data_IF_330081814090
#
_entry.id   IF_330081814090
#
_cell.length_a   1.000
_cell.length_b   1.000
_cell.length_c   1.000
_cell.angle_alpha   90.00
_cell.angle_beta   90.00
_cell.angle_gamma   90.00
#
_symmetry.space_group_name_H-M   'P 1'
#
loop_
_entity.id
_entity.type
_entity.pdbx_description
1 polymer ?
#
# COMPACT_ATOMS: atom_id res chain seq x y z
N UNK A 1 -17.30 2.80 8.07
CA UNK A 1 -17.31 3.43 6.91
C UNK A 1 -17.44 2.59 6.21
N UNK A 2 -17.85 1.69 5.56
CA UNK A 2 -17.90 0.41 4.56
C UNK A 2 -18.07 0.94 2.92
N UNK A 3 -17.72 0.28 2.15
CA UNK A 3 -17.89 -0.20 1.06
C UNK A 3 -19.08 -0.56 0.15
N UNK A 4 -19.71 -0.35 -0.70
CA UNK A 4 -20.81 -1.16 -1.52
C UNK A 4 -20.22 -2.26 -2.19
N UNK A 5 -21.09 -3.12 -2.80
CA UNK A 5 -20.73 -4.08 -3.41
C UNK A 5 -20.06 -3.14 -4.69
N UNK A 6 -20.90 -2.44 -5.43
CA UNK A 6 -20.21 -1.76 -5.92
C UNK A 6 -19.10 -1.27 -6.30
N UNK A 7 -18.41 -0.35 -5.25
CA UNK A 7 -17.38 -0.12 -5.46
C UNK A 7 -16.49 -1.03 -5.12
N UNK A 8 -16.63 -2.12 -4.30
CA UNK A 8 -15.48 -3.36 -4.12
C UNK A 8 -15.20 -4.10 -5.68
N UNK A 9 -16.36 -3.84 -6.45
CA UNK A 9 -15.52 -4.97 -7.75
C UNK A 9 -15.09 -3.77 -8.84
N UNK A 10 -15.09 -2.48 -8.28
CA UNK A 10 -14.67 -1.39 -9.05
C UNK A 10 -12.80 -1.35 -8.49
N UNK A 11 -12.75 -2.18 -7.20
CA UNK A 11 -11.81 -1.97 -6.48
C UNK A 11 -10.80 -3.32 -6.87
N UNK A 12 -11.36 -4.36 -7.08
CA UNK A 12 -11.01 -6.15 -7.15
C UNK A 12 -10.60 -5.93 -8.92
N UNK A 13 -11.81 -5.20 -9.65
CA UNK A 13 -11.31 -5.00 -11.05
C UNK A 13 -10.08 -4.56 -11.47
N UNK A 14 -9.75 -3.60 -10.66
CA UNK A 14 -8.21 -2.86 -10.82
C UNK A 14 -7.08 -3.47 -10.19
N UNK A 15 -7.54 -3.96 -9.21
CA UNK A 15 -6.70 -4.74 -8.77
C UNK A 15 -6.24 -5.98 -9.35
N UNK A 16 -7.31 -6.92 -10.04
CA UNK A 16 -6.46 -7.69 -10.97
C UNK A 16 -5.76 -7.76 -12.25
N UNK A 17 -5.63 -6.21 -12.71
CA UNK A 17 -4.43 -5.71 -13.48
C UNK A 17 -2.98 -5.38 -12.47
N UNK A 18 -3.45 -5.10 -11.64
CA UNK A 18 -2.03 -4.39 -10.87
C UNK A 18 -1.85 -5.98 -10.39
N UNK A 19 -2.55 -7.51 -10.16
CA UNK A 19 -1.95 -8.64 -9.79
C UNK A 19 -1.33 -9.40 -11.21
N UNK A 20 -1.47 -8.74 -12.42
CA UNK A 20 -0.64 -9.60 -13.43
C UNK A 20 0.52 -8.90 -13.91
N UNK A 21 1.36 -7.62 -12.89
CA UNK A 21 2.44 -7.51 -12.92
C UNK A 21 2.97 -6.66 -11.25
N UNK A 22 2.64 -7.51 -10.21
CA UNK A 22 3.10 -7.01 -8.98
C UNK A 22 4.60 -6.77 -8.78
N UNK A 23 5.70 -7.28 -9.52
CA UNK A 23 6.45 -6.66 -9.56
C UNK A 23 7.28 -5.00 -10.01
N UNK A 24 6.36 -5.08 -10.73
CA UNK A 24 6.68 -3.47 -11.70
C UNK A 24 5.57 -2.86 -11.30
N UNK A 25 4.32 -2.61 -10.59
CA UNK A 25 3.94 -2.38 -9.46
C UNK A 25 4.11 -2.08 -8.62
N UNK A 26 4.63 -2.87 -7.51
CA UNK A 26 5.30 -2.89 -5.82
C UNK A 26 6.96 -2.13 -6.29
N UNK A 27 7.37 -2.23 -7.21
CA UNK A 27 8.82 -1.41 -7.39
C UNK A 27 8.21 -0.05 -7.22
N UNK A 28 7.55 0.60 -8.70
CA UNK A 28 7.25 1.48 -8.78
C UNK A 28 6.78 2.09 -7.79
N UNK A 29 5.72 1.53 -6.77
CA UNK A 29 5.28 1.91 -5.78
C UNK A 29 5.95 2.57 -4.84
N UNK A 30 7.09 1.52 -4.13
CA UNK A 30 8.12 2.03 -3.60
C UNK A 30 8.95 3.34 -3.91
N UNK A 31 9.40 2.82 -5.38
CA UNK A 31 10.22 4.33 -5.70
C UNK A 31 9.42 5.30 -5.73
N UNK A 32 8.32 5.84 -5.94
CA UNK A 32 7.63 7.13 -5.33
C UNK A 32 7.20 7.30 -4.31
N UNK A 33 7.05 6.25 -3.36
CA UNK A 33 6.60 6.42 -2.12
C UNK A 33 7.78 7.28 -1.49
N UNK A 34 9.31 7.00 -1.61
CA UNK A 34 11.12 7.40 -1.24
C UNK A 34 10.49 8.92 -2.21
N UNK A 35 10.58 8.67 -3.08
CA UNK A 35 10.86 10.29 -3.83
C UNK A 35 9.88 11.56 -3.64
N UNK A 36 8.85 10.62 -3.42
CA UNK A 36 7.63 11.62 -2.78
C UNK A 36 7.79 12.35 -1.64
N UNK A 37 8.24 11.05 -0.38
CA UNK A 37 8.06 11.37 0.83
C UNK A 37 10.00 10.59 1.35
N UNK A 38 10.74 11.14 1.22
CA UNK A 38 12.05 10.81 1.24
C UNK A 38 12.27 10.14 2.90
N UNK A 39 11.58 10.50 3.43
CA UNK A 39 11.34 10.46 5.22
C UNK A 39 11.42 8.68 5.49
N UNK A 40 10.40 8.12 4.22
CA UNK A 40 9.84 7.11 4.70
C UNK A 40 11.05 6.18 4.50
N UNK A 41 12.36 6.48 3.84
CA UNK A 41 13.17 5.82 3.71
C UNK A 41 13.63 5.41 4.48
N UNK A 42 14.01 6.01 6.13
CA UNK A 42 14.85 5.93 6.84
C UNK A 42 14.11 5.01 8.00
N UNK A 43 12.96 4.16 7.56
CA UNK A 43 12.37 2.96 8.07
C UNK A 43 12.60 1.68 7.61
N UNK A 44 13.55 1.44 6.58
CA UNK A 44 13.91 0.81 5.59
C UNK A 44 15.12 0.13 5.77
N UNK A 45 15.78 -0.02 6.64
CA UNK A 45 17.63 -0.08 7.36
C UNK A 45 18.15 -0.89 6.02
N UNK A 46 17.38 -2.03 5.61
CA UNK A 46 17.67 -2.31 4.40
C UNK A 46 18.00 -1.28 2.71
N UNK A 47 17.09 -0.51 2.61
CA UNK A 47 17.45 0.56 1.56
C UNK A 47 17.84 1.80 2.22
N UNK A 48 18.38 1.67 3.00
CA UNK A 48 18.78 3.42 3.25
C UNK A 48 19.75 3.69 2.46
N UNK A 49 20.90 2.78 1.91
CA UNK A 49 21.86 3.12 0.66
C UNK A 49 21.44 3.56 -0.32
N UNK A 50 19.61 3.52 -1.13
CA UNK A 50 19.47 3.81 -2.18
C UNK A 50 19.48 5.14 -2.40
N UNK A 51 20.08 5.85 -2.54
CA UNK A 51 20.26 7.59 -2.54
C UNK A 51 19.79 7.82 -3.94
N UNK A 52 19.44 7.24 -4.99
CA UNK A 52 18.86 7.74 -6.43
C UNK A 52 17.79 6.98 -6.63
N UNK A 53 17.29 7.99 -7.57
CA UNK A 53 16.24 7.01 -8.51
C UNK A 53 16.51 5.84 -9.12
N UNK A 54 18.08 6.21 -9.70
CA UNK A 54 18.53 4.69 -10.65
C UNK A 54 19.27 3.90 -9.73
N UNK A 55 19.60 3.77 -8.27
CA UNK A 55 19.69 3.06 -7.63
C UNK A 55 18.74 2.75 -7.14
N UNK A 56 17.19 2.97 -6.64
CA UNK A 56 15.71 2.42 -6.23
C UNK A 56 15.50 1.54 -8.09
N UNK A 57 15.80 1.70 -9.12
CA UNK A 57 15.59 1.28 -9.99
C UNK A 57 16.76 -0.22 -10.29
N UNK A 58 17.44 0.09 -10.10
CA UNK A 58 18.55 -1.14 -10.24
C UNK A 58 18.30 -2.15 -8.98
N UNK A 59 16.80 -1.60 -7.85
CA UNK A 59 17.17 -2.53 -6.57
C UNK A 59 16.26 -3.85 -6.64
N UNK A 60 16.75 -5.28 -7.59
CA UNK A 60 16.23 -6.63 -7.12
C UNK A 60 14.86 -6.50 -5.42
N UNK A 61 16.24 -6.38 -4.45
CA UNK A 61 15.62 -6.59 -3.47
C UNK A 61 14.55 -5.44 -2.80
N UNK A 62 14.30 -4.05 -3.29
CA UNK A 62 13.17 -3.37 -3.60
C UNK A 62 12.41 -3.79 -4.31
N UNK A 63 12.57 -4.45 -5.68
CA UNK A 63 11.18 -5.09 -6.49
C UNK A 63 10.60 -6.28 -5.72
N UNK A 64 11.69 -6.98 -4.83
CA UNK A 64 11.02 -8.28 -4.16
C UNK A 64 9.79 -7.72 -2.78
N UNK A 65 10.67 -6.88 -2.19
CA UNK A 65 9.73 -6.27 -1.25
C UNK A 65 8.56 -5.93 -1.92
N UNK A 66 8.11 -4.84 -2.93
CA UNK A 66 7.15 -4.53 -3.98
C UNK A 66 5.87 -5.34 -3.81
N UNK A 67 6.94 -6.64 -4.25
CA UNK A 67 6.01 -7.62 -4.49
C UNK A 67 5.43 -8.21 -3.10
N UNK A 68 6.46 -8.10 -2.30
CA UNK A 68 5.27 -9.05 -1.02
C UNK A 68 4.16 -8.01 -0.34
N UNK A 69 4.69 -6.29 -0.32
CA UNK A 69 4.36 -5.47 0.41
C UNK A 69 2.34 -5.76 -0.60
N UNK A 70 2.86 -5.23 -1.97
CA UNK A 70 0.73 -5.22 -2.84
C UNK A 70 0.93 -7.13 -2.80
N UNK A 71 1.40 -7.67 -2.21
CA UNK A 71 0.80 -9.44 -2.06
C UNK A 71 -0.35 -9.41 -1.09
N UNK A 72 0.39 -8.46 0.36
CA UNK A 72 -0.11 -8.65 1.86
C UNK A 72 -1.67 -7.68 1.19
N UNK A 73 -1.34 -6.40 0.94
CA UNK A 73 -2.19 -5.53 0.52
C UNK A 73 -3.91 -6.31 -0.12
N UNK A 74 -3.20 -6.83 -1.45
CA UNK A 74 -4.53 -7.88 -2.27
C UNK A 74 -5.13 -8.73 -1.39
N UNK A 75 -4.63 -9.31 -0.26
CA UNK A 75 -5.32 -10.31 0.04
C UNK A 75 -6.02 -9.81 1.35
N UNK A 76 -6.09 -8.61 1.39
CA UNK A 76 -6.89 -7.50 2.36
C UNK A 76 -7.85 -6.93 1.56
N UNK A 77 -7.70 -6.83 0.72
CA UNK A 77 -8.48 -5.87 -0.64
C UNK A 77 -9.98 -6.98 -0.82
N UNK A 78 -9.43 -8.76 -1.33
CA UNK A 78 -9.94 -9.36 -1.47
C UNK A 78 -11.01 -10.30 -0.46
N UNK A 79 -11.21 -9.33 1.03
CA UNK A 79 -11.85 -10.01 2.20
C UNK A 79 -12.83 -8.32 2.25
N UNK A 80 -13.27 -7.72 1.20
CA UNK A 80 -13.92 -6.61 1.03
C UNK A 80 -14.56 -6.25 2.45
N UNK A 81 -13.29 -5.57 3.69
CA UNK A 81 -13.46 -5.09 4.44
C UNK A 81 -13.36 -6.39 6.16
N UNK A 82 -13.95 -7.54 5.47
CA UNK A 82 -13.61 -8.55 6.65
C UNK A 82 -12.66 -9.02 6.77
N UNK A 83 -11.44 -8.01 6.46
CA UNK A 83 -10.03 -8.50 6.74
C UNK A 83 -9.19 -8.48 8.11
N UNK A 84 -9.94 -8.61 9.52
CA UNK A 84 -9.45 -8.35 10.60
C UNK A 84 -8.25 -9.34 10.77
N UNK A 85 -8.32 -11.11 10.29
CA UNK A 85 -7.03 -11.77 10.50
C UNK A 85 -5.96 -11.56 9.89
N UNK A 86 -6.23 -10.96 8.37
CA UNK A 86 -5.06 -10.52 7.85
C UNK A 86 -4.53 -9.15 7.59
N UNK A 87 -5.05 -8.43 8.53
CA UNK A 87 -4.60 -7.00 9.22
C UNK A 87 -3.69 -7.03 10.32
N UNK A 88 -4.36 -8.17 11.39
CA UNK A 88 -3.75 -8.39 12.93
C UNK A 88 -2.29 -8.47 12.49
N UNK A 89 -1.52 -9.27 12.08
CA UNK A 89 -0.29 -9.52 12.04
C UNK A 89 0.62 -8.53 11.01
N UNK A 90 0.02 -7.67 10.70
CA UNK A 90 0.37 -6.47 9.71
C UNK A 90 0.64 -5.47 10.27
N UNK A 91 -0.99 -5.15 11.59
CA UNK A 91 -0.47 -4.15 12.28
C UNK A 91 0.17 -4.46 13.21
N UNK A 92 0.17 -5.70 14.11
CA UNK A 92 1.31 -5.62 15.33
C UNK A 92 2.79 -5.41 14.86
N UNK A 93 3.54 -5.78 13.48
CA UNK A 93 4.37 -5.95 12.93
C UNK A 93 5.00 -4.17 13.11
N UNK A 94 4.15 -3.50 12.14
CA UNK A 94 3.98 -2.29 12.05
C UNK A 94 4.19 -1.21 12.75
N UNK A 95 3.33 -1.54 14.04
CA UNK A 95 3.56 -0.98 15.34
C UNK A 95 4.47 -0.81 16.19
N UNK A 96 4.63 -2.39 16.57
CA UNK A 96 5.64 -2.67 17.43
C UNK A 96 7.54 -3.10 17.27
N UNK A 97 7.45 -3.29 15.97
CA UNK A 97 8.80 -4.01 15.04
C UNK A 97 9.33 -2.24 13.96
N UNK A 98 8.98 -2.02 13.69
CA UNK A 98 8.74 -1.07 12.64
C UNK A 98 8.33 0.34 12.84
N UNK A 99 7.45 0.26 13.75
CA UNK A 99 7.29 1.81 14.00
C UNK A 99 6.75 2.79 13.23
N UNK A 100 5.93 1.96 12.08
CA UNK A 100 5.41 3.09 10.95
C UNK A 100 4.15 3.82 11.54
N UNK A 101 4.12 4.66 11.61
CA UNK A 101 2.88 6.21 11.48
C UNK A 101 2.02 5.86 10.98
N UNK A 102 0.52 5.91 11.18
CA UNK A 102 -0.53 6.11 10.36
C UNK A 102 -0.03 6.89 9.16
N UNK A 103 0.73 8.62 9.16
CA UNK A 103 0.56 9.00 8.21
C UNK A 103 1.52 8.76 7.21
N UNK A 104 2.91 7.46 7.35
CA UNK A 104 2.94 6.80 6.50
C UNK A 104 2.06 5.88 5.46
N UNK A 105 1.41 4.91 6.02
CA UNK A 105 0.35 4.60 5.61
C UNK A 105 -0.78 5.43 4.63
N UNK A 106 -0.76 6.70 4.78
CA UNK A 106 -1.43 7.55 3.87
C UNK A 106 -0.38 7.79 2.79
N UNK A 107 0.70 7.85 2.84
CA UNK A 107 1.68 8.42 1.83
C UNK A 107 1.67 6.68 0.82
N UNK A 108 1.76 5.82 1.12
CA UNK A 108 2.12 5.09 0.03
C UNK A 108 0.46 4.93 -0.43
N UNK A 109 -0.73 5.10 0.68
CA UNK A 109 -1.87 4.52 -0.41
C UNK A 109 -2.35 6.17 -1.51
N UNK A 110 -1.69 6.71 -1.39
CA UNK A 110 -1.71 8.04 -2.61
C UNK A 110 -0.13 7.32 -3.62
N UNK A 111 0.44 6.84 -3.43
CA UNK A 111 2.00 6.13 -4.31
C UNK A 111 1.10 5.14 -4.90
N UNK A 112 0.13 4.30 -4.51
CA UNK A 112 -0.64 2.80 -5.29
C UNK A 112 -1.61 3.92 -5.63
N UNK A 113 -2.23 5.25 -5.33
CA UNK A 113 -3.62 5.48 -6.73
C UNK A 113 -2.98 6.44 -7.83
N UNK A 114 -1.35 6.73 -7.69
CA UNK A 114 -0.76 7.46 -8.24
C UNK A 114 -0.22 6.70 -9.66
N UNK A 115 0.41 5.32 -9.27
CA UNK A 115 1.47 4.13 -9.88
C UNK A 115 -0.58 3.68 -10.99
N UNK A 116 -1.10 3.19 -10.36
CA UNK A 116 -2.35 2.86 -10.79
C UNK A 116 -3.23 3.61 -12.06
N UNK A 117 -2.85 4.81 -11.85
CA UNK A 117 -3.42 6.03 -12.27
C UNK A 117 -2.80 6.18 -13.91
N UNK A 118 -1.15 5.96 -13.78
CA UNK A 118 0.00 5.93 -14.38
C UNK A 118 -0.28 4.77 -15.43
N UNK A 119 -0.30 3.83 -14.73
CA UNK A 119 -0.34 2.33 -15.71
C UNK A 119 -1.84 2.30 -16.26
N UNK A 120 -2.68 2.36 -15.74
CA UNK A 120 -4.39 1.80 -16.17
C UNK A 120 -4.87 2.98 -16.53
N UNK A 121 -4.61 4.09 -16.86
CA UNK A 121 -5.46 5.37 -17.20
C UNK A 121 -7.08 4.93 -18.00
N UNK A 122 -6.80 3.65 -18.70
CA UNK A 122 -8.46 3.88 -19.30
C UNK A 122 -8.89 2.83 -18.63
N UNK A 123 -8.74 2.05 -17.37
CA UNK A 123 -9.26 1.03 -16.47
C UNK A 123 -9.43 1.44 -14.88
N UNK A 124 -8.33 2.83 -15.01
CA UNK A 124 -9.04 3.68 -13.63
C UNK A 124 -9.51 4.84 -13.89
N UNK A 125 -11.14 4.91 -14.07
CA UNK A 125 -11.47 6.48 -13.77
C UNK A 125 -11.79 7.41 -13.17
N UNK A 126 -12.95 7.85 -12.89
CA UNK A 126 -12.92 9.06 -11.28
C UNK A 126 -13.31 7.55 -10.26
N UNK A 127 -14.49 6.89 -10.71
CA UNK A 127 -15.31 6.06 -9.76
C UNK A 127 -14.33 5.00 -8.97
N UNK A 128 -13.50 4.37 -9.97
CA UNK A 128 -12.54 3.74 -9.82
C UNK A 128 -11.80 3.79 -8.72
N UNK A 129 -11.59 5.28 -9.48
CA UNK A 129 -10.13 6.19 -8.18
C UNK A 129 -10.60 6.51 -7.05
N UNK A 130 -12.35 6.74 -6.87
CA UNK A 130 -12.74 7.12 -5.60
C UNK A 130 -13.15 5.79 -4.73
N UNK A 131 -13.24 4.53 -5.26
CA UNK A 131 -13.60 3.56 -4.58
C UNK A 131 -12.33 2.78 -3.99
N UNK A 132 -11.20 2.75 -4.73
CA UNK A 132 -9.50 2.59 -4.17
C UNK A 132 -9.28 3.47 -3.38
N UNK A 133 -9.68 4.91 -3.32
CA UNK A 133 -9.25 5.86 -1.96
C UNK A 133 -10.61 5.23 -0.96
N UNK A 134 -11.44 4.91 -1.10
CA UNK A 134 -12.25 4.66 0.39
C UNK A 134 -11.72 3.19 0.91
N UNK A 135 -11.36 1.88 -0.24
CA UNK A 135 -10.82 0.80 0.60
C UNK A 135 -9.95 1.63 1.02
N UNK A 136 -9.05 1.62 0.75
CA UNK A 136 -7.52 2.27 1.36
C UNK A 136 -7.84 2.99 2.82
N UNK A 137 -8.88 4.06 2.86
CA UNK A 137 -9.21 4.62 3.53
C UNK A 137 -9.38 3.99 5.06
N UNK A 138 -9.96 2.65 4.50
CA UNK A 138 -10.72 1.64 5.48
C UNK A 138 -9.61 0.95 5.85
N UNK A 139 -8.86 0.88 5.14
CA UNK A 139 -7.61 -0.43 5.68
C UNK A 139 -7.04 0.40 6.18
N UNK A 140 -6.28 1.87 6.64
CA UNK A 140 -5.67 2.69 7.28
C UNK A 140 -6.59 3.03 8.76
N UNK A 141 -7.61 3.37 8.92
CA UNK A 141 -8.03 3.66 9.79
C UNK A 141 -8.33 2.29 10.72
N UNK A 142 -8.42 0.93 10.49
CA UNK A 142 -8.59 -0.34 10.77
C UNK A 142 -6.89 -0.53 11.66
N UNK A 143 -5.96 -0.80 10.45
CA UNK A 143 -4.47 -0.16 11.09
C UNK A 143 -4.50 0.20 12.33
N UNK A 144 -4.94 1.84 12.61
CA UNK A 144 -4.87 2.94 13.02
C UNK A 144 -5.46 1.76 14.43
N UNK A 145 -6.77 1.44 14.31
CA UNK A 145 -7.07 1.09 15.30
C UNK A 145 -6.48 -0.38 15.80
N UNK A 146 -6.19 -1.05 15.40
CA UNK A 146 -5.11 -2.41 15.86
C UNK A 146 -3.57 -1.32 16.46
N UNK A 147 -3.12 -0.76 16.05
CA UNK A 147 -1.96 0.56 16.40
C UNK A 147 -2.56 0.68 17.65
N UNK A 148 -3.78 1.27 18.43
CA UNK A 148 -3.94 1.61 19.46
C UNK A 148 -4.01 0.19 20.53
N UNK A 149 -4.36 -0.77 19.53
CA UNK A 149 -4.66 -2.20 20.57
C UNK A 149 -3.27 -2.75 20.97
N UNK A 150 -2.14 -2.35 20.17
CA UNK A 150 -0.84 -3.03 20.68
C UNK A 150 -0.04 -1.35 21.24
N UNK A 151 -0.78 -0.42 21.51
CA UNK A 151 -0.10 0.36 22.47
C UNK A 151 0.98 1.58 21.79
N UNK A 152 0.69 1.50 20.33
CA UNK A 152 1.09 2.73 19.59
C UNK A 152 0.06 3.52 18.60
N UNK A 153 0.77 4.84 19.37
CA UNK A 153 -0.38 5.93 18.81
C UNK A 153 0.28 6.74 17.51
N UNK A 154 1.47 6.12 16.57
CA UNK A 154 2.13 6.74 15.87
C UNK A 154 1.22 7.08 14.51
#
# INVERSE_FOLDING_TARGET
>A
MGLSDQEWQHVLTIWGKVESDLAGHGHQVLMRLFQDHPETLDRFEKFKGLKTPDQMKGSEDLKKHGVTVLTQLGKILKQKGNHESELKPLAQTHATKHKIPVKYLEFISEAIIKVIAEKHASSFGADSQAAMKKALELFRNDMASKYKEFGFQG
#
